data_IF_814522509460
#
_entry.id   IF_814522509460
#
_cell.length_a   1.000
_cell.length_b   1.000
_cell.length_c   1.000
_cell.angle_alpha   90.00
_cell.angle_beta   90.00
_cell.angle_gamma   90.00
#
_symmetry.space_group_name_H-M   'P 1'
#
loop_
_entity.id
_entity.type
_entity.pdbx_description
1 polymer ?
#
# COMPACT_ATOMS: atom_id res chain seq x y z
N UNK A 1 -28.49 -8.35 -11.30
CA UNK A 1 -27.16 -7.84 -12.07
C UNK A 1 -27.40 -7.21 -13.22
N UNK A 2 -26.67 -5.64 -12.92
CA UNK A 2 -27.24 -5.34 -13.92
C UNK A 2 -25.72 -4.76 -14.29
N UNK A 3 -25.47 -4.57 -15.66
CA UNK A 3 -24.43 -4.68 -16.62
C UNK A 3 -24.38 -3.67 -17.76
N UNK A 4 -23.89 -2.91 -17.99
CA UNK A 4 -23.37 -1.98 -18.45
C UNK A 4 -21.86 -2.09 -19.57
N UNK A 5 -22.09 -1.85 -20.96
CA UNK A 5 -21.18 -2.26 -21.67
C UNK A 5 -20.43 -1.27 -22.96
N UNK A 6 -19.60 -1.36 -23.59
CA UNK A 6 -19.62 -0.75 -24.36
C UNK A 6 -20.06 1.08 -24.96
N UNK A 7 -20.10 1.28 -23.30
CA UNK A 7 -20.90 2.68 -23.65
C UNK A 7 -20.14 3.77 -23.37
N UNK A 8 -20.26 5.13 -23.46
CA UNK A 8 -20.00 6.02 -23.26
C UNK A 8 -20.85 7.22 -21.95
N UNK A 9 -20.16 7.32 -21.23
CA UNK A 9 -20.89 8.66 -20.11
C UNK A 9 -20.11 9.81 -20.06
N UNK A 10 -20.60 10.70 -20.70
CA UNK A 10 -19.70 12.19 -21.19
C UNK A 10 -20.26 13.28 -20.29
N UNK A 11 -19.69 13.78 -19.62
CA UNK A 11 -20.07 14.78 -18.54
C UNK A 11 -21.19 14.49 -17.33
N UNK A 12 -21.27 13.50 -17.12
CA UNK A 12 -22.61 13.99 -15.74
C UNK A 12 -22.39 14.74 -15.01
N UNK A 13 -22.99 15.31 -14.56
CA UNK A 13 -23.14 16.46 -13.66
C UNK A 13 -22.86 16.17 -12.04
N UNK A 14 -22.93 15.23 -11.62
CA UNK A 14 -22.63 14.50 -10.10
C UNK A 14 -22.29 13.22 -10.39
N UNK A 15 -23.04 12.32 -10.87
CA UNK A 15 -22.62 11.08 -10.91
C UNK A 15 -22.07 10.17 -12.08
N UNK A 16 -21.67 9.60 -12.64
CA UNK A 16 -21.77 8.80 -14.20
C UNK A 16 -22.69 7.29 -13.94
N UNK A 17 -22.44 7.02 -12.86
CA UNK A 17 -23.22 5.72 -12.52
C UNK A 17 -23.01 5.41 -10.53
N UNK A 18 -24.67 5.49 -10.66
CA UNK A 18 -25.07 5.44 -8.98
C UNK A 18 -25.95 4.31 -8.40
N UNK A 19 -25.47 3.72 -7.49
CA UNK A 19 -26.00 2.66 -6.26
C UNK A 19 -26.71 3.55 -5.34
N UNK A 20 -27.86 3.23 -5.61
CA UNK A 20 -28.99 3.25 -4.41
C UNK A 20 -29.35 2.57 -3.93
N UNK A 21 -29.16 2.41 -2.66
CA UNK A 21 -28.92 1.10 -2.18
C UNK A 21 -28.01 -0.03 -2.50
N UNK A 22 -28.42 -1.12 -2.02
CA UNK A 22 -27.70 -2.96 -2.69
C UNK A 22 -28.01 -3.39 -4.33
N UNK A 23 -28.61 -2.13 -5.05
CA UNK A 23 -29.13 -3.29 -6.38
C UNK A 23 -27.81 -3.28 -7.13
N UNK A 24 -26.53 -2.72 -6.83
CA UNK A 24 -25.51 -2.92 -7.53
C UNK A 24 -24.95 -4.00 -6.92
N UNK A 25 -25.44 -5.18 -6.65
CA UNK A 25 -24.37 -6.40 -6.34
C UNK A 25 -24.67 -6.70 -7.40
N UNK A 26 -23.20 -7.49 -7.79
CA UNK A 26 -22.78 -8.27 -8.89
C UNK A 26 -23.38 -7.23 -9.97
N UNK A 27 -23.17 -6.08 -9.91
CA UNK A 27 -22.69 -5.29 -10.89
C UNK A 27 -21.52 -5.53 -12.23
N UNK A 28 -21.63 -5.18 -13.16
CA UNK A 28 -20.92 -5.45 -14.09
C UNK A 28 -20.47 -3.90 -15.09
N UNK A 29 -19.29 -3.20 -15.16
CA UNK A 29 -18.84 -2.56 -16.04
C UNK A 29 -17.66 -2.51 -16.70
N UNK A 30 -18.06 -2.87 -17.75
CA UNK A 30 -17.38 -3.40 -19.06
C UNK A 30 -17.07 -2.45 -20.48
N UNK A 31 -15.69 -2.21 -20.44
CA UNK A 31 -15.01 -1.68 -21.89
C UNK A 31 -15.96 -0.14 -22.12
N UNK A 32 -16.16 0.65 -20.92
CA UNK A 32 -17.19 2.05 -21.28
C UNK A 32 -15.57 3.07 -21.40
N UNK A 33 -16.38 4.42 -21.96
CA UNK A 33 -15.84 5.58 -21.64
C UNK A 33 -16.14 6.22 -20.75
N UNK A 34 -15.67 7.07 -19.61
CA UNK A 34 -15.89 8.19 -19.08
C UNK A 34 -15.31 9.04 -18.74
N UNK A 35 -16.21 10.15 -19.09
CA UNK A 35 -15.36 11.65 -19.28
C UNK A 35 -16.54 12.47 -18.30
N UNK A 36 -15.25 13.11 -17.52
CA UNK A 36 -15.83 14.49 -16.76
C UNK A 36 -16.51 15.08 -17.26
N UNK A 37 -17.66 16.18 -16.63
CA UNK A 37 -17.45 17.64 -16.82
C UNK A 37 -16.29 18.67 -16.01
N UNK A 38 -15.54 18.15 -15.36
CA UNK A 38 -14.68 19.19 -14.78
C UNK A 38 -13.23 18.94 -15.70
N UNK A 39 -12.80 18.47 -16.78
CA UNK A 39 -11.73 18.52 -17.19
C UNK A 39 -10.59 19.09 -17.43
N UNK A 40 -11.17 20.63 -17.29
CA UNK A 40 -10.32 21.77 -17.08
C UNK A 40 -9.78 21.66 -15.51
N UNK A 41 -10.34 21.40 -14.26
CA UNK A 41 -10.35 21.48 -12.98
C UNK A 41 -8.99 20.87 -12.76
N UNK A 42 -8.66 21.79 -11.55
CA UNK A 42 -7.55 21.08 -10.82
C UNK A 42 -7.92 19.60 -9.77
N UNK A 43 -7.24 18.30 -9.73
CA UNK A 43 -7.62 17.44 -9.01
C UNK A 43 -8.37 17.81 -7.55
N UNK A 44 -8.15 18.94 -6.66
CA UNK A 44 -9.13 18.47 -5.30
C UNK A 44 -10.15 19.83 -5.88
N UNK A 45 -10.22 20.34 -6.89
CA UNK A 45 -11.43 20.87 -7.35
C UNK A 45 -12.86 20.13 -7.92
N UNK A 46 -12.19 18.99 -8.11
CA UNK A 46 -13.41 18.00 -8.53
C UNK A 46 -14.71 17.18 -7.82
N UNK A 47 -15.55 17.12 -7.99
CA UNK A 47 -16.80 16.77 -7.22
C UNK A 47 -17.15 15.20 -7.64
N UNK A 48 -17.47 15.15 -9.04
CA UNK A 48 -17.84 14.36 -10.07
C UNK A 48 -17.32 13.03 -9.74
N UNK A 49 -17.78 12.20 -9.87
CA UNK A 49 -17.78 10.55 -9.35
C UNK A 49 -18.32 9.79 -10.42
N UNK A 50 -17.33 9.21 -10.94
CA UNK A 50 -17.75 8.47 -12.18
C UNK A 50 -18.50 7.03 -11.94
N UNK A 51 -18.56 6.48 -10.53
CA UNK A 51 -18.94 5.05 -10.38
C UNK A 51 -18.86 5.00 -9.01
N UNK A 52 -20.17 5.19 -8.10
CA UNK A 52 -20.59 4.55 -6.72
C UNK A 52 -21.09 3.51 -6.36
N UNK A 53 -20.60 2.50 -5.76
CA UNK A 53 -21.78 1.41 -5.22
C UNK A 53 -21.46 1.16 -3.88
N UNK A 54 -22.40 0.62 -3.51
CA UNK A 54 -22.61 0.19 -1.87
C UNK A 54 -23.07 -1.54 -1.47
N UNK A 55 -22.73 -2.27 -2.53
CA UNK A 55 -22.87 -3.44 -1.86
C UNK A 55 -21.83 -4.31 -3.00
N UNK A 56 -21.78 -5.81 -2.79
CA UNK A 56 -20.55 -6.52 -2.96
C UNK A 56 -20.27 -6.90 -4.37
N UNK A 57 -19.49 -7.46 -4.65
CA UNK A 57 -18.98 -8.45 -6.14
C UNK A 57 -19.18 -7.74 -7.18
N UNK A 58 -18.70 -6.26 -7.04
CA UNK A 58 -18.71 -5.53 -8.66
C UNK A 58 -17.81 -5.60 -9.67
N UNK A 59 -17.47 -5.69 -10.83
CA UNK A 59 -16.76 -5.84 -11.81
C UNK A 59 -16.73 -4.75 -12.54
N UNK A 60 -15.18 -4.14 -12.12
CA UNK A 60 -15.29 -2.91 -13.30
C UNK A 60 -13.71 -2.89 -14.12
N UNK A 61 -14.02 -3.38 -15.39
CA UNK A 61 -12.87 -4.20 -16.40
C UNK A 61 -12.87 -3.65 -17.53
N UNK A 62 -11.48 -3.21 -17.76
CA UNK A 62 -11.72 -2.57 -19.23
C UNK A 62 -12.30 -1.24 -19.70
N UNK A 63 -12.19 -0.58 -18.53
CA UNK A 63 -12.93 1.20 -18.95
C UNK A 63 -11.79 1.98 -19.03
N UNK A 64 -11.89 3.25 -19.35
CA UNK A 64 -11.49 4.63 -18.91
C UNK A 64 -11.92 5.77 -18.37
N UNK A 65 -11.24 6.09 -17.98
CA UNK A 65 -12.25 7.40 -16.89
C UNK A 65 -11.40 8.47 -16.74
N UNK A 66 -12.16 9.53 -17.43
CA UNK A 66 -10.94 10.71 -17.29
C UNK A 66 -11.57 12.10 -16.71
N UNK A 67 -10.76 12.18 -15.62
CA UNK A 67 -10.24 13.57 -15.22
C UNK A 67 -12.26 13.63 -13.93
N UNK A 68 -12.18 12.71 -13.12
CA UNK A 68 -13.10 12.40 -12.06
C UNK A 68 -12.64 12.93 -10.82
N UNK A 69 -13.18 13.57 -9.78
CA UNK A 69 -12.72 13.56 -8.51
C UNK A 69 -12.73 12.34 -8.06
N UNK A 70 -13.12 11.12 -8.27
CA UNK A 70 -12.97 9.53 -8.05
C UNK A 70 -13.89 8.99 -9.10
N UNK A 71 -12.71 8.19 -9.53
CA UNK A 71 -13.33 7.22 -10.61
C UNK A 71 -14.41 6.07 -10.03
N UNK A 72 -13.94 6.06 -9.03
CA UNK A 72 -15.00 4.68 -7.83
C UNK A 72 -14.88 5.14 -6.11
N UNK A 73 -16.02 4.98 -6.11
CA UNK A 73 -16.00 5.00 -4.41
C UNK A 73 -16.98 3.11 -4.34
N UNK A 74 -16.43 2.66 -3.94
CA UNK A 74 -16.79 1.08 -3.40
C UNK A 74 -17.13 0.80 -1.70
N UNK A 75 -18.20 0.93 -1.42
CA UNK A 75 -18.39 -0.04 -0.79
C UNK A 75 -18.93 -1.60 -0.78
N UNK A 76 -19.13 -2.18 0.35
CA UNK A 76 -18.36 -3.76 0.30
C UNK A 76 -17.47 -4.56 -0.20
N UNK A 77 -17.58 -5.52 -0.26
CA UNK A 77 -16.53 -6.95 -0.75
C UNK A 77 -16.52 -7.40 -2.28
N UNK A 78 -15.31 -8.05 -2.45
CA UNK A 78 -15.44 -9.32 -3.24
C UNK A 78 -15.32 -8.35 -4.92
N UNK A 79 -14.63 -7.33 -5.22
CA UNK A 79 -14.53 -6.33 -6.29
C UNK A 79 -13.66 -6.50 -6.98
N UNK A 80 -13.75 -6.86 -8.40
CA UNK A 80 -12.91 -7.03 -9.28
C UNK A 80 -12.58 -6.22 -10.31
N UNK A 81 -11.33 -5.31 -10.18
CA UNK A 81 -11.20 -3.77 -10.53
C UNK A 81 -9.87 -4.17 -11.64
N UNK A 82 -10.16 -4.47 -12.71
CA UNK A 82 -9.20 -5.03 -13.73
C UNK A 82 -8.92 -4.19 -15.31
N UNK A 83 -7.79 -4.28 -15.39
CA UNK A 83 -7.11 -3.67 -17.06
C UNK A 83 -8.51 -2.40 -17.42
N UNK A 84 -8.43 -1.65 -16.04
CA UNK A 84 -8.67 -0.31 -16.28
C UNK A 84 -7.95 0.91 -16.53
N UNK A 85 -7.91 2.03 -17.00
CA UNK A 85 -7.45 3.15 -17.25
C UNK A 85 -8.20 4.37 -16.47
N UNK A 86 -7.73 5.23 -15.68
CA UNK A 86 -7.78 6.36 -14.89
C UNK A 86 -6.69 7.59 -14.77
N UNK A 87 -7.15 8.73 -15.63
CA UNK A 87 -6.72 9.92 -15.81
C UNK A 87 -7.19 10.52 -14.61
N UNK A 88 -6.06 10.83 -13.75
CA UNK A 88 -6.45 12.04 -12.61
C UNK A 88 -5.45 13.29 -13.04
N UNK A 89 -4.45 13.21 -13.77
CA UNK A 89 -3.62 14.71 -14.16
C UNK A 89 -4.73 15.72 -14.34
N UNK A 90 -3.62 16.67 -13.88
CA UNK A 90 -4.47 18.05 -14.22
C UNK A 90 -3.26 19.25 -14.89
N UNK A 91 -3.62 20.40 -14.85
CA UNK A 91 -2.21 21.30 -15.00
C UNK A 91 -1.38 21.43 -13.59
N UNK A 92 -2.10 21.67 -12.33
CA UNK A 92 -0.90 22.24 -11.45
C UNK A 92 0.24 21.27 -11.33
N UNK A 93 0.78 22.58 -10.81
CA UNK A 93 2.21 22.34 -10.26
C UNK A 93 2.95 21.84 -9.31
N UNK A 94 3.45 21.03 -8.69
CA UNK A 94 3.32 20.16 -7.57
C UNK A 94 1.89 19.54 -6.74
N UNK A 95 0.91 19.60 -8.04
CA UNK A 95 -0.29 19.14 -7.26
C UNK A 95 -0.40 18.34 -6.68
N UNK A 96 -1.78 18.62 -5.63
CA UNK A 96 -2.33 17.66 -4.83
C UNK A 96 -3.43 16.38 -5.61
N UNK A 97 -2.66 15.50 -5.02
CA UNK A 97 -3.26 13.79 -6.15
C UNK A 97 -4.18 13.42 -4.75
N UNK A 98 -5.68 13.55 -5.74
CA UNK A 98 -6.93 13.11 -4.57
C UNK A 98 -7.01 11.16 -4.75
N UNK A 99 -7.99 10.24 -4.54
CA UNK A 99 -8.19 9.27 -4.72
C UNK A 99 -8.81 8.93 -5.91
N UNK A 100 -8.37 8.10 -7.05
CA UNK A 100 -8.84 7.87 -8.04
C UNK A 100 -10.05 6.33 -7.12
N UNK A 101 -9.50 5.33 -6.93
CA UNK A 101 -10.05 4.33 -6.04
C UNK A 101 -10.55 4.32 -4.54
N UNK A 102 -11.69 4.79 -4.09
CA UNK A 102 -11.71 4.59 -1.94
C UNK A 102 -12.51 3.41 -2.26
N UNK A 103 -11.96 2.57 -1.27
CA UNK A 103 -12.44 0.99 -0.80
C UNK A 103 -12.71 1.65 0.78
N UNK A 104 -14.05 1.83 1.04
CA UNK A 104 -14.62 2.14 2.28
C UNK A 104 -14.79 0.92 3.16
N UNK A 105 -14.74 -0.37 2.91
CA UNK A 105 -14.30 -1.35 4.02
C UNK A 105 -13.21 -1.68 4.57
N UNK A 106 -12.79 -2.06 5.79
CA UNK A 106 -12.19 -2.61 6.55
C UNK A 106 -11.10 -3.70 5.47
N UNK A 107 -12.33 -4.90 5.44
CA UNK A 107 -11.63 -6.20 4.83
C UNK A 107 -12.86 -6.37 3.51
N UNK A 108 -12.04 -6.01 2.68
CA UNK A 108 -12.52 -5.53 1.01
C UNK A 108 -12.28 -7.12 0.23
N UNK A 109 -11.80 -8.04 0.07
CA UNK A 109 -11.68 -8.92 -0.71
C UNK A 109 -11.51 -8.96 -2.02
N UNK A 110 -10.61 -7.91 -2.28
CA UNK A 110 -10.73 -7.01 -3.59
C UNK A 110 -9.32 -7.45 -4.56
N UNK A 111 -9.62 -7.36 -5.84
CA UNK A 111 -8.75 -7.65 -6.64
C UNK A 111 -8.26 -6.55 -7.37
N UNK A 112 -6.96 -5.70 -7.85
CA UNK A 112 -6.93 -4.84 -8.50
C UNK A 112 -5.34 -4.94 -9.24
N UNK A 113 -6.17 -5.47 -10.65
CA UNK A 113 -5.45 -5.96 -11.71
C UNK A 113 -5.00 -5.06 -13.08
N UNK A 114 -3.70 -5.40 -13.31
CA UNK A 114 -3.38 -5.03 -14.69
C UNK A 114 -4.09 -3.40 -15.33
N UNK A 115 -4.43 -2.80 -14.30
CA UNK A 115 -5.01 -1.05 -14.34
C UNK A 115 -3.59 -0.21 -14.78
N UNK A 116 -4.08 1.10 -15.00
CA UNK A 116 -3.08 2.09 -15.51
C UNK A 116 -4.03 2.75 -14.78
N UNK A 117 -2.49 3.60 -13.60
CA UNK A 117 -3.33 4.65 -12.59
C UNK A 117 -2.26 5.52 -12.84
N UNK A 118 -2.84 6.51 -13.25
CA UNK A 118 -2.36 7.88 -13.41
C UNK A 118 -2.78 9.12 -12.74
N UNK A 119 -1.39 9.40 -11.81
CA UNK A 119 -1.74 10.68 -10.47
C UNK A 119 -3.16 10.74 -9.94
N UNK A 120 -2.92 9.74 -8.96
CA UNK A 120 -4.07 9.22 -8.15
C UNK A 120 -3.82 8.23 -6.92
N UNK A 121 -4.54 8.37 -6.22
CA UNK A 121 -4.46 6.98 -4.73
C UNK A 121 -5.16 6.23 -5.06
N UNK A 122 -4.88 5.28 -4.45
CA UNK A 122 -5.82 3.78 -3.97
C UNK A 122 -6.17 3.92 -2.48
N UNK A 123 -7.48 4.47 -2.01
CA UNK A 123 -7.53 4.82 -0.44
C UNK A 123 -8.27 3.73 -0.25
N UNK A 124 -7.75 3.10 0.86
CA UNK A 124 -8.37 2.20 1.63
C UNK A 124 -8.87 2.86 3.40
N UNK A 125 -9.74 2.71 3.46
CA UNK A 125 -10.55 3.40 4.02
C UNK A 125 -11.67 2.99 5.24
N UNK A 126 -12.14 2.85 5.97
CA UNK A 126 -13.29 2.72 6.70
C UNK A 126 -14.23 3.90 6.90
N UNK A 127 -14.23 5.13 6.56
CA UNK A 127 -14.65 6.29 6.58
C UNK A 127 -16.76 5.34 6.99
N UNK A 128 -17.10 4.84 6.13
CA UNK A 128 -18.51 4.53 6.30
C UNK A 128 -18.68 3.48 7.79
N UNK A 129 -17.85 3.15 8.10
CA UNK A 129 -18.58 2.72 9.72
C UNK A 129 -18.66 3.38 10.79
N UNK A 130 -19.89 3.15 11.33
CA UNK A 130 -21.01 3.90 11.63
C UNK A 130 -19.95 3.80 13.83
N UNK A 131 -19.47 3.23 13.80
CA UNK A 131 -18.53 2.72 14.71
C UNK A 131 -17.26 2.31 14.19
N UNK A 132 -16.16 3.29 13.81
CA UNK A 132 -14.97 3.30 13.15
C UNK A 132 -13.79 2.79 13.97
N UNK A 133 -14.24 2.53 15.40
CA UNK A 133 -12.88 1.85 16.06
C UNK A 133 -12.53 0.06 16.28
N UNK A 134 -11.91 0.09 16.39
CA UNK A 134 -11.47 -1.47 16.18
C UNK A 134 -11.98 -2.17 17.46
N UNK A 135 -13.22 -3.16 17.31
CA UNK A 135 -13.83 -4.12 18.44
C UNK A 135 -13.71 -5.14 18.11
N UNK A 136 -13.53 -6.59 19.01
CA UNK A 136 -12.84 -7.47 19.05
C UNK A 136 -13.66 -8.56 17.70
N UNK A 137 -15.17 -8.42 17.61
CA UNK A 137 -15.94 -8.98 16.62
C UNK A 137 -15.80 -8.36 15.30
N UNK A 138 -15.06 -7.73 14.58
CA UNK A 138 -14.84 -7.67 13.14
C UNK A 138 -14.02 -7.56 12.66
N UNK A 139 -13.53 -7.47 11.27
CA UNK A 139 -12.42 -7.51 11.01
C UNK A 139 -12.23 -6.56 10.55
N UNK A 140 -10.56 -6.50 10.88
CA UNK A 140 -9.66 -5.11 10.34
C UNK A 140 -9.53 -4.92 8.79
N UNK A 141 -8.54 -4.29 8.49
CA UNK A 141 -8.12 -4.12 6.93
C UNK A 141 -7.50 -5.05 6.65
N UNK A 142 -8.08 -5.85 5.53
CA UNK A 142 -7.64 -7.54 4.81
C UNK A 142 -7.92 -7.75 3.28
N UNK A 143 -7.66 -8.40 3.09
CA UNK A 143 -8.28 -9.07 1.52
C UNK A 143 -7.55 -8.31 0.25
N UNK A 144 -7.09 -7.50 0.25
CA UNK A 144 -6.66 -6.58 -0.89
C UNK A 144 -5.37 -6.99 -1.49
N UNK A 145 -5.31 -7.37 -3.29
CA UNK A 145 -4.49 -7.85 -3.64
C UNK A 145 -4.49 -6.42 -4.68
N UNK A 146 -3.35 -6.13 -4.96
CA UNK A 146 -2.87 -5.18 -5.92
C UNK A 146 -1.71 -5.57 -6.84
N UNK A 147 -1.92 -6.08 -8.13
CA UNK A 147 -1.19 -6.07 -8.89
C UNK A 147 -1.20 -6.62 -10.60
N UNK A 148 0.18 -6.51 -10.75
CA UNK A 148 0.60 -6.08 -12.69
C UNK A 148 -0.12 -5.17 -12.79
N UNK A 149 -0.25 -3.38 -12.07
CA UNK A 149 -0.67 -2.20 -12.29
C UNK A 149 0.53 -2.01 -13.03
N UNK A 150 0.16 -0.83 -13.49
CA UNK A 150 1.32 0.55 -13.94
C UNK A 150 0.73 1.60 -13.29
N UNK A 151 1.78 2.47 -12.23
CA UNK A 151 1.30 3.67 -12.02
C UNK A 151 2.18 4.74 -12.22
N UNK A 152 1.79 5.61 -12.91
CA UNK A 152 2.25 7.07 -13.13
C UNK A 152 1.99 8.33 -12.09
N UNK A 153 3.23 8.91 -11.99
CA UNK A 153 2.44 10.14 -11.39
C UNK A 153 3.33 11.27 -12.36
N UNK A 154 2.92 12.41 -11.66
CA UNK A 154 3.83 13.73 -12.67
C UNK A 154 3.01 15.20 -11.96
N UNK A 155 3.98 16.11 -11.60
CA UNK A 155 4.37 17.25 -10.69
C UNK A 155 3.46 16.88 -9.53
N UNK A 156 3.91 16.25 -8.85
CA UNK A 156 2.95 15.72 -7.15
C UNK A 156 4.06 16.14 -5.99
N UNK A 157 3.44 16.60 -5.34
CA UNK A 157 4.04 16.97 -3.87
C UNK A 157 4.75 15.34 -3.01
N UNK A 158 6.06 16.26 -2.18
CA UNK A 158 6.89 14.82 -1.81
C UNK A 158 5.36 13.82 -0.85
N UNK A 159 4.62 14.59 -0.17
CA UNK A 159 3.39 13.38 0.67
C UNK A 159 2.19 13.06 -0.43
N UNK A 160 2.78 12.73 -1.71
CA UNK A 160 1.63 11.82 -2.34
C UNK A 160 2.23 10.24 -2.32
N UNK A 161 1.22 9.42 -2.12
CA UNK A 161 1.49 8.18 -2.34
C UNK A 161 0.57 7.57 -3.48
N UNK A 162 0.79 6.38 -3.73
CA UNK A 162 -0.25 5.23 -4.61
C UNK A 162 -1.47 4.94 -3.46
N UNK A 163 -0.88 4.03 -2.78
CA UNK A 163 -1.88 3.37 -1.79
C UNK A 163 -1.40 4.33 -0.05
N UNK A 164 -2.60 4.30 0.21
CA UNK A 164 -3.31 5.14 1.03
C UNK A 164 -3.87 4.25 2.19
N UNK A 165 -3.64 4.23 3.29
CA UNK A 165 -4.81 3.36 4.50
C UNK A 165 -4.63 4.66 5.50
N UNK A 166 -6.42 5.00 5.15
CA UNK A 166 -7.06 5.37 6.28
C UNK A 166 -7.81 5.27 7.39
N UNK A 167 -7.49 4.56 8.39
CA UNK A 167 -8.23 4.79 9.61
C UNK A 167 -9.25 5.65 10.41
N UNK A 168 -10.91 5.71 10.17
CA UNK A 168 -11.16 6.65 10.82
C UNK A 168 -11.20 6.05 12.29
N UNK A 169 -10.56 5.37 12.74
CA UNK A 169 -11.02 4.70 14.62
C UNK A 169 -9.28 4.10 14.74
N UNK A 170 -9.23 3.47 16.27
CA UNK A 170 -8.20 3.25 16.64
C UNK A 170 -8.17 1.90 16.52
N UNK A 171 -6.65 1.35 16.64
CA UNK A 171 -6.87 -0.56 17.02
C UNK A 171 -6.84 -1.59 15.78
N UNK A 172 -7.43 -0.68 14.90
CA UNK A 172 -6.86 -1.35 13.34
C UNK A 172 -5.33 -1.63 12.88
N UNK A 173 -5.54 -2.76 12.51
CA UNK A 173 -4.09 -3.49 11.42
C UNK A 173 -4.41 -3.64 10.41
N UNK A 174 -3.39 -4.50 9.50
CA UNK A 174 -3.42 -5.17 8.45
C UNK A 174 -3.22 -6.56 8.12
N UNK A 175 -4.44 -7.56 7.75
CA UNK A 175 -4.67 -8.65 7.76
C UNK A 175 -4.71 -9.25 6.28
N UNK A 176 -3.56 -9.54 5.60
CA UNK A 176 -3.63 -10.09 3.97
C UNK A 176 -3.53 -9.03 3.17
N UNK A 177 -2.56 -8.36 2.89
CA UNK A 177 -2.33 -7.56 1.82
C UNK A 177 -1.07 -7.90 0.86
N UNK A 178 -1.34 -7.83 -0.31
CA UNK A 178 -0.70 -8.30 -1.40
C UNK A 178 -0.14 -6.76 -2.86
N UNK A 179 0.89 -6.68 -2.38
CA UNK A 179 1.34 -5.62 -3.41
C UNK A 179 2.64 -6.50 -4.46
N UNK A 180 1.85 -6.47 -5.20
CA UNK A 180 2.86 -7.54 -6.38
C UNK A 180 3.32 -7.29 -8.02
N UNK A 181 4.26 -6.96 -8.42
CA UNK A 181 4.72 -6.75 -9.54
C UNK A 181 4.14 -5.63 -10.28
N UNK A 182 3.55 -4.66 -9.48
CA UNK A 182 3.49 -3.33 -9.69
C UNK A 182 5.10 -2.55 -10.70
N UNK A 183 4.69 -1.78 -11.55
CA UNK A 183 5.46 -0.47 -11.77
C UNK A 183 4.90 0.53 -11.43
N UNK A 184 6.03 1.44 -10.69
CA UNK A 184 5.62 2.49 -10.26
C UNK A 184 6.30 3.17 -10.97
N UNK A 185 5.98 4.53 -11.39
CA UNK A 185 7.42 5.75 -11.83
C UNK A 185 6.35 6.91 -11.54
N UNK A 186 7.14 7.91 -10.87
CA UNK A 186 7.09 9.91 -10.78
C UNK A 186 8.21 9.89 -12.26
N UNK A 187 7.89 11.04 -12.74
CA UNK A 187 8.59 11.15 -14.06
C UNK A 187 9.42 12.65 -14.00
N UNK A 188 8.58 13.88 -13.14
CA UNK A 188 9.11 15.07 -12.78
C UNK A 188 9.53 15.12 -11.53
N UNK A 189 9.06 15.17 -10.32
CA UNK A 189 9.25 15.32 -9.20
C UNK A 189 9.65 13.82 -8.68
N UNK A 190 10.23 13.76 -7.88
CA UNK A 190 10.60 11.95 -6.10
C UNK A 190 9.75 12.42 -5.90
N UNK A 191 8.61 11.06 -5.33
CA UNK A 191 7.86 11.03 -4.31
C UNK A 191 9.06 10.19 -3.73
N UNK A 192 8.29 10.37 -1.78
CA UNK A 192 9.17 9.99 -0.94
C UNK A 192 8.93 8.48 -0.69
N UNK A 193 7.94 8.06 -0.64
CA UNK A 193 7.57 6.26 -1.01
C UNK A 193 6.41 5.90 -1.32
N UNK A 194 5.87 5.23 -1.70
CA UNK A 194 4.38 4.85 -2.73
C UNK A 194 3.20 4.46 -1.79
N UNK A 195 3.73 4.12 0.04
CA UNK A 195 2.62 4.04 0.37
C UNK A 195 2.91 4.48 1.62
N UNK A 196 1.20 5.08 2.18
CA UNK A 196 1.36 5.66 3.73
C UNK A 196 0.11 5.20 4.65
N UNK A 197 -0.02 5.51 5.72
CA UNK A 197 -1.02 5.68 6.52
C UNK A 197 -1.07 7.21 6.79
N UNK A 198 -2.43 7.28 5.88
CA UNK A 198 -3.17 8.62 6.72
C UNK A 198 -3.61 8.94 8.18
N UNK A 199 -3.09 9.47 9.28
CA UNK A 199 -2.98 9.51 10.38
C UNK A 199 -3.68 10.27 10.68
N UNK A 200 -4.68 11.00 9.85
CA UNK A 200 -5.63 12.07 10.31
C UNK A 200 -6.99 12.21 11.74
N UNK A 201 -6.86 10.38 11.20
CA UNK A 201 -8.11 10.33 12.44
C UNK A 201 -7.34 9.28 13.49
N UNK A 202 -6.71 8.28 12.95
CA UNK A 202 -6.05 7.22 13.82
C UNK A 202 -4.71 6.70 12.80
N UNK A 203 -4.06 6.08 13.72
CA UNK A 203 -2.59 5.19 13.44
C UNK A 203 -2.68 3.58 13.58
N UNK A 204 -2.42 2.89 12.64
CA UNK A 204 -2.17 0.91 12.34
C UNK A 204 -2.17 0.95 14.04
N UNK A 205 -2.42 -0.38 14.61
CA UNK A 205 -1.97 -1.45 15.37
C UNK A 205 -0.45 -2.45 14.60
N UNK A 206 0.93 -1.57 14.72
CA UNK A 206 1.39 -2.25 14.00
C UNK A 206 1.85 -3.72 14.42
N UNK A 207 1.77 -3.70 15.81
CA UNK A 207 1.41 -5.40 16.52
C UNK A 207 1.11 -6.21 16.15
N UNK A 208 -0.07 -6.17 15.42
CA UNK A 208 -1.02 -6.65 14.37
C UNK A 208 -0.74 -7.40 13.38
N UNK A 209 0.23 -6.51 12.76
CA UNK A 209 -0.06 -6.67 11.27
C UNK A 209 0.38 -8.28 10.93
N UNK A 210 -0.58 -9.02 9.79
CA UNK A 210 -0.08 -10.34 9.86
C UNK A 210 -0.10 -10.20 7.95
N UNK A 211 0.59 -11.15 7.54
CA UNK A 211 0.07 -11.71 5.94
C UNK A 211 0.41 -10.18 5.09
N UNK A 212 1.87 -9.61 5.16
CA UNK A 212 1.81 -8.79 4.28
C UNK A 212 2.60 -9.49 3.03
N UNK A 213 2.31 -8.59 1.93
CA UNK A 213 3.59 -9.47 0.62
C UNK A 213 3.44 -7.50 0.05
N UNK A 214 5.14 -7.43 -0.29
CA UNK A 214 5.18 -6.48 -0.95
C UNK A 214 6.90 -6.92 -1.39
N UNK A 215 6.28 -7.29 -3.16
CA UNK A 215 7.17 -8.08 -3.80
C UNK A 215 7.27 -7.63 -5.03
N UNK A 216 8.44 -7.96 -5.95
CA UNK A 216 8.67 -8.15 -7.14
C UNK A 216 8.07 -6.67 -7.73
N UNK A 217 7.88 -5.53 -6.92
CA UNK A 217 7.57 -4.00 -7.19
C UNK A 217 8.88 -3.46 -7.90
N UNK A 218 8.56 -2.19 -9.39
CA UNK A 218 9.56 -1.35 -9.71
C UNK A 218 9.36 -0.36 -9.08
N UNK A 219 10.30 0.62 -8.80
CA UNK A 219 10.41 2.18 -8.64
C UNK A 219 11.04 2.68 -9.51
N UNK A 220 10.68 3.90 -10.11
CA UNK A 220 11.44 4.79 -10.52
C UNK A 220 10.45 6.15 -10.20
N UNK A 221 11.56 7.14 -9.45
CA UNK A 221 11.38 8.48 -9.42
C UNK A 221 10.71 8.36 -7.86
N UNK A 222 11.19 7.16 -6.84
CA UNK A 222 11.00 7.27 -5.54
C UNK A 222 11.64 6.75 -4.98
N UNK A 223 12.01 7.93 -3.53
CA UNK A 223 13.46 7.85 -2.97
C UNK A 223 13.28 6.32 -2.04
N UNK A 224 12.27 5.85 -1.54
CA UNK A 224 12.43 5.38 -0.29
C UNK A 224 11.72 3.91 -0.56
N UNK A 225 12.84 2.69 -1.33
CA UNK A 225 12.45 1.14 -1.65
C UNK A 225 11.73 0.76 -0.38
N UNK A 226 10.30 0.21 -0.87
CA UNK A 226 9.70 -0.65 0.18
C UNK A 226 9.25 -2.22 -0.37
N UNK A 227 10.08 -2.59 0.59
CA UNK A 227 9.74 -4.63 0.26
C UNK A 227 8.94 -5.31 1.98
N UNK A 228 8.52 -6.23 1.45
CA UNK A 228 8.40 -7.04 2.61
C UNK A 228 8.06 -8.59 1.99
N UNK A 229 9.07 -9.50 2.41
CA UNK A 229 10.16 -9.11 3.41
C UNK A 229 11.41 -8.00 2.83
N UNK A 230 12.08 -7.89 2.98
CA UNK A 230 13.00 -7.04 3.14
C UNK A 230 14.51 -7.63 3.42
N UNK A 231 14.94 -7.66 2.65
CA UNK A 231 16.96 -8.67 2.68
C UNK A 231 17.60 -6.99 2.97
N UNK A 232 18.78 -7.35 4.37
CA UNK A 232 19.58 -6.54 4.56
C UNK A 232 20.92 -7.72 4.60
N UNK A 233 21.51 -6.30 4.69
CA UNK A 233 23.63 -6.74 4.84
C UNK A 233 24.11 -5.96 6.48
N UNK A 234 24.51 -6.71 7.11
CA UNK A 234 25.03 -5.49 8.15
C UNK A 234 26.53 -6.39 8.50
N UNK A 235 27.07 -5.10 8.63
CA UNK A 235 29.05 -5.57 8.52
C UNK A 235 29.37 -4.70 9.97
N UNK A 236 29.73 -6.05 10.82
CA UNK A 236 30.04 -5.15 11.96
C UNK A 236 31.98 -5.72 11.79
N UNK A 237 32.30 -4.16 12.02
CA UNK A 237 33.66 -4.33 11.73
C UNK A 237 34.77 -4.74 13.08
N UNK A 238 34.27 -4.10 14.22
CA UNK A 238 34.85 -4.32 15.61
C UNK A 238 34.10 -4.95 16.20
N UNK A 239 34.95 -6.58 17.02
CA UNK A 239 34.23 -7.41 17.80
C UNK A 239 33.25 -6.70 18.70
N UNK A 240 32.04 -7.35 18.60
CA UNK A 240 31.46 -7.05 19.88
C UNK A 240 30.27 -8.05 19.78
N UNK A 241 29.66 -8.32 21.13
CA UNK A 241 28.71 -9.29 21.30
C UNK A 241 27.19 -9.15 20.56
N UNK A 242 26.94 -7.61 20.69
CA UNK A 242 25.82 -7.15 20.36
C UNK A 242 25.66 -6.30 19.47
N UNK A 243 25.19 -6.39 18.06
CA UNK A 243 25.28 -6.11 16.60
C UNK A 243 23.95 -5.35 16.57
N UNK A 244 24.11 -3.78 16.22
CA UNK A 244 22.44 -3.08 16.16
C UNK A 244 22.72 -2.39 14.82
N UNK A 245 21.60 -2.83 14.08
CA UNK A 245 21.47 -2.46 13.05
C UNK A 245 20.02 -1.61 12.74
N UNK A 246 19.93 0.00 11.97
CA UNK A 246 19.09 0.26 12.04
C UNK A 246 18.00 -0.06 10.15
N UNK A 247 16.52 -0.56 10.46
CA UNK A 247 16.35 -1.24 9.49
C UNK A 247 16.12 -0.37 8.47
N UNK A 248 17.09 -0.27 7.51
CA UNK A 248 17.18 1.48 6.33
C UNK A 248 16.98 1.31 5.49
N UNK A 249 16.40 -0.17 4.78
CA UNK A 249 15.19 -0.48 3.72
C UNK A 249 13.72 -0.35 4.22
N UNK A 250 12.75 0.47 3.79
CA UNK A 250 11.40 0.86 4.42
C UNK A 250 10.70 -0.20 4.31
N UNK A 251 10.35 -1.12 5.54
CA UNK A 251 9.05 -1.61 5.56
C UNK A 251 7.56 -0.98 5.41
N UNK A 252 6.95 -1.55 4.91
CA UNK A 252 5.62 -0.95 4.33
C UNK A 252 5.01 0.00 5.54
N UNK A 253 4.24 0.60 4.78
CA UNK A 253 3.93 1.72 6.15
C UNK A 253 4.38 2.11 6.98
N UNK A 254 5.59 2.27 6.88
CA UNK A 254 6.68 2.70 7.67
C UNK A 254 6.73 2.62 8.84
N UNK A 255 6.01 1.17 8.91
CA UNK A 255 5.82 0.10 10.25
C UNK A 255 6.95 -0.36 10.53
N UNK A 256 7.29 -1.27 11.65
CA UNK A 256 8.53 -1.50 12.38
C UNK A 256 8.90 -3.22 12.00
N UNK A 257 10.26 -3.73 12.35
CA UNK A 257 10.51 -4.74 12.05
C UNK A 257 9.89 -6.00 13.09
N UNK A 258 8.22 -6.67 12.75
CA UNK A 258 7.91 -7.49 13.88
C UNK A 258 8.50 -8.89 13.71
N UNK A 259 9.23 -9.18 12.63
CA UNK A 259 10.17 -11.32 12.37
C UNK A 259 11.42 -10.77 11.63
N UNK A 260 12.28 -11.31 12.74
CA UNK A 260 13.21 -11.93 11.62
C UNK A 260 13.30 -13.10 10.99
N UNK A 261 12.54 -13.28 9.55
CA UNK A 261 12.64 -14.81 9.02
C UNK A 261 14.24 -15.70 8.99
N UNK A 262 15.35 -15.37 8.56
CA UNK A 262 16.59 -15.78 8.89
C UNK A 262 17.58 -14.78 8.78
N UNK A 263 19.05 -15.39 9.26
CA UNK A 263 20.10 -14.73 9.57
C UNK A 263 21.00 -15.57 8.62
N UNK A 264 21.60 -15.24 7.73
CA UNK A 264 22.56 -15.94 7.26
C UNK A 264 24.49 -14.97 7.27
N UNK A 265 25.56 -16.07 7.59
CA UNK A 265 26.65 -15.39 7.37
C UNK A 265 27.12 -15.46 6.49
N UNK A 266 27.37 -14.43 5.50
CA UNK A 266 28.18 -14.36 4.41
C UNK A 266 29.89 -14.14 4.45
N UNK A 267 30.47 -13.78 5.86
CA UNK A 267 31.52 -13.91 5.96
C UNK A 267 32.02 -15.22 6.96
N UNK A 268 33.23 -15.50 7.51
CA UNK A 268 33.49 -16.39 8.61
C UNK A 268 33.45 -14.85 9.77
N UNK A 269 32.61 -15.74 10.87
CA UNK A 269 32.75 -15.18 12.52
C UNK A 269 33.79 -14.92 13.04
N UNK A 270 34.22 -14.53 13.58
CA UNK A 270 35.43 -14.01 14.16
C UNK A 270 35.35 -13.50 15.38
N UNK A 271 36.36 -14.05 16.51
CA UNK A 271 36.56 -13.05 17.35
C UNK A 271 37.57 -11.58 17.30
N UNK A 272 38.29 -11.27 18.48
CA UNK A 272 39.17 -9.75 17.40
C UNK A 272 40.39 -10.80 17.60
N UNK A 273 40.58 -11.66 17.78
CA UNK A 273 42.08 -12.42 17.54
C UNK A 273 42.11 -13.63 16.25
N UNK A 274 40.99 -13.29 15.49
CA UNK A 274 40.50 -13.99 14.25
C UNK A 274 40.37 -15.52 14.15
N UNK A 275 39.92 -15.58 15.66
CA UNK A 275 39.51 -17.11 15.99
C UNK A 275 37.65 -17.24 15.62
N UNK A 276 37.89 -18.10 14.33
CA UNK A 276 35.95 -18.50 14.42
C UNK A 276 35.43 -18.77 15.32
N UNK A 277 34.12 -18.35 15.04
CA UNK A 277 32.66 -18.53 15.99
C UNK A 277 31.69 -19.18 14.50
N UNK A 278 31.73 -20.46 14.72
CA UNK A 278 30.66 -21.02 14.78
C UNK A 278 29.11 -21.22 15.10
N UNK A 279 28.51 -20.13 15.96
CA UNK A 279 27.13 -20.39 16.69
C UNK A 279 26.49 -19.36 15.91
N UNK A 280 25.01 -19.06 16.24
CA UNK A 280 24.15 -18.25 15.97
C UNK A 280 23.43 -17.24 17.10
N UNK A 281 23.50 -15.97 16.82
CA UNK A 281 22.84 -14.88 17.19
C UNK A 281 21.36 -15.19 17.16
N UNK A 282 20.71 -14.94 18.79
CA UNK A 282 19.30 -14.64 18.93
C UNK A 282 19.09 -13.10 18.57
N UNK A 283 18.35 -13.53 18.18
CA UNK A 283 17.08 -12.13 17.35
C UNK A 283 16.61 -11.39 18.32
N UNK A 284 16.74 -9.52 18.51
CA UNK A 284 16.34 -8.65 19.22
C UNK A 284 15.20 -7.74 18.18
N UNK A 285 13.76 -8.06 17.85
CA UNK A 285 13.24 -6.87 16.99
C UNK A 285 12.90 -5.69 18.42
N UNK A 286 12.40 -4.72 17.29
CA UNK A 286 11.56 -3.53 18.22
C UNK A 286 12.94 -2.60 18.97
N UNK A 287 13.84 -2.67 18.62
CA UNK A 287 15.14 -2.33 19.34
C UNK A 287 15.18 -0.44 19.51
N UNK A 288 15.66 0.00 20.44
CA UNK A 288 15.45 1.51 20.33
C UNK A 288 14.03 2.59 20.49
N UNK A 289 14.08 3.63 20.93
CA UNK A 289 12.39 4.37 21.25
C UNK A 289 11.45 4.49 19.96
N UNK A 290 12.14 4.13 18.32
CA UNK A 290 11.24 4.55 17.57
C UNK A 290 11.03 3.02 16.98
N UNK A 291 11.63 2.15 17.61
CA UNK A 291 11.31 0.69 17.67
C UNK A 291 11.76 0.10 15.91
N UNK A 292 12.64 0.92 15.19
CA UNK A 292 12.68 0.60 13.79
C UNK A 292 14.35 0.39 13.76
N UNK A 293 15.05 -0.82 14.78
CA UNK A 293 15.86 -1.10 15.11
C UNK A 293 16.08 -2.59 15.13
N UNK A 294 16.75 -3.58 14.95
CA UNK A 294 16.88 -4.92 15.35
C UNK A 294 18.59 -5.19 15.44
N UNK A 295 18.50 -6.14 16.54
CA UNK A 295 19.77 -6.13 17.43
C UNK A 295 19.66 -7.99 17.15
N UNK A 296 21.45 -8.48 16.80
CA UNK A 296 21.95 -9.24 16.45
C UNK A 296 22.74 -9.93 18.11
N UNK A 297 22.59 -11.12 18.86
CA UNK A 297 23.04 -11.21 20.35
C UNK A 297 23.94 -12.55 20.42
N UNK A 298 25.29 -12.08 20.79
CA UNK A 298 26.37 -13.42 20.55
C UNK A 298 26.60 -13.54 22.21
N UNK A 299 26.95 -14.31 22.07
CA UNK A 299 27.47 -15.18 23.59
C UNK A 299 29.11 -14.77 23.72
N UNK A 300 29.62 -14.09 22.99
CA UNK A 300 31.30 -13.40 22.72
C UNK A 300 31.20 -12.09 21.84
N UNK A 301 32.12 -11.37 21.98
CA UNK A 301 32.53 -10.28 21.43
C UNK A 301 33.37 -11.17 19.87
N UNK A 302 31.99 -10.86 18.51
CA UNK A 302 32.42 -11.06 17.58
C UNK A 302 32.27 -10.10 16.36
N UNK A 303 32.76 -10.04 15.29
CA UNK A 303 32.75 -9.22 14.22
C UNK A 303 32.91 -10.31 12.76
N UNK A 304 32.05 -9.97 11.63
CA UNK A 304 31.86 -10.23 10.40
C UNK A 304 31.03 -10.05 9.66
N UNK A 305 30.03 -10.16 8.75
CA UNK A 305 29.21 -10.14 7.84
C UNK A 305 28.15 -10.93 7.75
N UNK A 306 26.83 -10.39 8.17
CA UNK A 306 25.57 -11.28 7.76
C UNK A 306 24.72 -10.61 6.79
N UNK A 307 23.38 -11.83 6.30
CA UNK A 307 22.53 -11.49 5.34
C UNK A 307 21.38 -11.79 6.50
N UNK A 308 20.31 -10.53 6.32
CA UNK A 308 19.17 -10.89 7.41
C UNK A 308 17.63 -10.29 6.24
N UNK A 309 16.90 -11.72 6.76
CA UNK A 309 15.38 -11.01 5.83
C UNK A 309 14.63 -10.65 6.95
N UNK A 310 14.09 -9.67 6.88
CA UNK A 310 13.12 -8.87 8.20
C UNK A 310 11.36 -8.58 7.57
N UNK A 311 11.02 -8.56 8.17
CA UNK A 311 9.44 -8.39 8.16
C UNK A 311 8.80 -7.43 9.11
N UNK A 312 7.70 -6.46 8.31
CA UNK A 312 6.67 -5.68 9.34
C UNK A 312 5.79 -6.53 10.02
N UNK A 313 5.34 -7.81 9.84
CA UNK A 313 4.22 -8.87 10.36
C UNK A 313 4.53 -10.02 10.60
N UNK A 314 4.01 -10.71 11.40
CA UNK A 314 3.66 -11.71 12.25
C UNK A 314 2.96 -12.87 11.03
N UNK A 315 3.47 -13.16 9.84
CA UNK A 315 2.76 -14.80 9.11
C UNK A 315 2.06 -15.66 9.76
N UNK A 316 2.85 -15.57 11.03
CA UNK A 316 1.79 -16.93 11.79
C UNK A 316 0.62 -17.13 12.38
#
# INVERSE_FOLDING_TARGET
>A
MFHLRDCYITRPKDRGITSIGNGCQDMLIDRCQFLSNEMSDLAQDRSTIAINVNANDTKIRHNRFVRFGHFMVANGAGHIIEGNHWFQGDAAQAGVRVAGLVLTQTNVQTTITGNYVDNSTIEWTNEHAAVPRFGGDEYSFGGLTITGNTFLASNTTLGFSWLTVKPYGSGHFIHGLAVMGNVFKSVYNKIDRIDKVDTTFADLNYSRMRNIQFQGNLFNGVNTYVANPVDLTLTQNTASARWVMAVSAALPFNGWAQKVESVIADSAITTAGNARVGEMPWIQTQVGADRKSIALNWSAAVKGTVSLRVRVDSPN
#
